data_IF_748067729606
#
_entry.id   IF_748067729606
#
_cell.length_a   1.000
_cell.length_b   1.000
_cell.length_c   1.000
_cell.angle_alpha   90.00
_cell.angle_beta   90.00
_cell.angle_gamma   90.00
#
_symmetry.space_group_name_H-M   'P 1'
#
loop_
_entity.id
_entity.type
_entity.pdbx_description
1 polymer ?
#
# COMPACT_ATOMS: atom_id res chain seq x y z
N UNK A 1 -8.33 -25.75 -5.61
CA UNK A 1 -6.96 -24.92 -5.43
C UNK A 1 -7.37 -23.45 -4.61
N UNK A 2 -7.26 -23.47 -3.37
CA UNK A 2 -7.12 -22.81 -2.43
C UNK A 2 -6.90 -21.47 -3.00
N UNK A 3 -7.43 -20.38 -3.72
CA UNK A 3 -6.92 -18.94 -3.92
C UNK A 3 -5.44 -18.94 -3.01
N UNK A 4 -4.32 -18.37 -3.03
CA UNK A 4 -3.56 -18.35 -1.59
C UNK A 4 -4.07 -16.48 -1.07
N UNK A 5 -4.72 -16.29 -0.46
CA UNK A 5 -4.73 -14.88 0.26
C UNK A 5 -3.85 -14.28 0.68
N UNK A 6 -3.56 -13.02 -0.57
CA UNK A 6 -2.57 -12.06 -0.15
C UNK A 6 -3.39 -11.33 0.88
N UNK A 7 -2.56 -10.54 2.40
CA UNK A 7 -3.27 -9.45 2.56
C UNK A 7 -1.98 -8.33 2.62
N UNK A 8 -3.06 -7.71 2.49
CA UNK A 8 -2.23 -6.19 2.15
C UNK A 8 -2.01 -5.06 3.31
N UNK A 9 -1.01 -4.15 3.40
CA UNK A 9 -0.43 -3.48 4.23
C UNK A 9 -0.19 -2.24 3.72
N UNK A 10 -0.42 -1.18 4.42
CA UNK A 10 0.34 0.02 3.92
C UNK A 10 1.13 0.76 5.20
N UNK A 11 2.21 1.24 4.91
CA UNK A 11 2.86 2.05 5.66
C UNK A 11 3.04 3.69 5.20
N UNK A 12 2.64 4.88 6.14
CA UNK A 12 2.47 5.66 5.98
C UNK A 12 4.06 6.41 5.73
N UNK A 13 4.23 7.22 4.86
CA UNK A 13 5.86 8.02 5.47
C UNK A 13 6.07 9.15 6.14
N UNK A 14 4.89 9.69 5.91
CA UNK A 14 4.46 10.94 6.55
C UNK A 14 3.52 11.27 7.94
N UNK A 15 3.69 12.27 8.10
CA UNK A 15 2.57 12.52 9.54
C UNK A 15 1.23 12.68 8.58
N UNK A 16 0.91 13.70 7.88
CA UNK A 16 -0.23 14.04 6.92
C UNK A 16 -1.02 12.50 6.26
N UNK A 17 -0.28 11.69 5.43
CA UNK A 17 -0.61 10.51 5.00
C UNK A 17 -0.86 9.72 6.38
N UNK A 18 -0.43 9.55 7.02
CA UNK A 18 -0.84 8.52 8.80
C UNK A 18 -2.13 9.28 9.18
N UNK A 19 -2.50 10.59 8.86
CA UNK A 19 -3.69 11.41 9.43
C UNK A 19 -4.90 10.60 8.02
N UNK A 20 -4.60 10.75 7.11
CA UNK A 20 -5.84 10.52 5.82
C UNK A 20 -5.89 8.63 5.76
N UNK A 21 -5.18 7.81 6.52
CA UNK A 21 -5.34 6.45 6.02
C UNK A 21 -5.66 6.25 7.68
N UNK A 22 -5.50 6.51 9.01
CA UNK A 22 -6.48 6.91 10.21
C UNK A 22 -7.47 7.10 10.10
N UNK A 23 -7.79 8.13 9.36
CA UNK A 23 -9.44 8.55 8.45
C UNK A 23 -10.21 7.45 8.34
N UNK A 24 -9.89 6.81 6.78
CA UNK A 24 -10.21 6.22 5.72
C UNK A 24 -10.25 4.77 6.26
N UNK A 25 -9.12 4.34 7.20
CA UNK A 25 -9.05 2.67 7.77
C UNK A 25 -9.29 3.06 9.07
N UNK A 26 -10.81 3.88 9.84
CA UNK A 26 -11.26 3.88 10.82
C UNK A 26 -11.94 2.39 11.21
N UNK A 27 -11.27 1.26 11.58
CA UNK A 27 -11.48 0.29 11.73
C UNK A 27 -10.75 -0.55 11.14
N UNK A 28 -9.74 -0.54 10.79
CA UNK A 28 -9.06 -1.71 10.09
C UNK A 28 -7.58 -1.67 11.48
N UNK A 29 -6.96 -2.98 11.36
CA UNK A 29 -6.18 -3.33 12.76
C UNK A 29 -5.13 -2.75 12.52
N UNK A 30 -4.06 -1.18 13.08
CA UNK A 30 -2.68 -1.82 13.14
C UNK A 30 -2.23 -2.39 13.86
N UNK A 31 -0.83 -2.74 13.21
CA UNK A 31 -0.08 -3.76 13.17
C UNK A 31 1.43 -3.29 12.89
N UNK A 32 1.77 -3.41 14.07
CA UNK A 32 3.55 -3.32 14.63
C UNK A 32 4.25 -4.26 13.86
N UNK A 33 4.78 -3.94 13.14
CA UNK A 33 5.46 -5.29 12.88
C UNK A 33 7.18 -4.94 12.63
N UNK A 34 8.23 -5.89 13.60
CA UNK A 34 9.96 -5.87 13.50
C UNK A 34 10.61 -6.67 12.46
N UNK A 35 10.84 -6.20 11.71
CA UNK A 35 11.76 -6.64 10.67
C UNK A 35 12.61 -5.91 10.06
N UNK A 36 13.65 -6.32 9.95
CA UNK A 36 14.87 -5.24 9.52
C UNK A 36 15.63 -4.74 11.20
N UNK A 37 15.20 -4.84 12.14
CA UNK A 37 15.40 -4.08 13.56
C UNK A 37 14.72 -2.56 13.38
N UNK A 38 13.76 -2.28 12.40
CA UNK A 38 13.08 -1.40 12.19
C UNK A 38 11.46 -1.60 12.64
N UNK A 39 11.02 -0.86 13.57
CA UNK A 39 9.46 -0.66 13.79
C UNK A 39 8.27 -0.16 12.61
N UNK A 40 7.92 -1.17 12.24
CA UNK A 40 6.96 -0.88 11.02
C UNK A 40 5.75 -0.52 11.53
N UNK A 41 5.17 0.55 11.17
CA UNK A 41 3.45 0.77 11.66
C UNK A 41 2.59 0.72 10.23
N UNK A 42 1.94 -0.72 10.26
CA UNK A 42 0.96 -1.08 9.17
C UNK A 42 -0.11 -0.87 9.13
N UNK A 43 -1.28 -0.53 8.23
CA UNK A 43 -2.23 -0.85 8.58
C UNK A 43 -3.36 -2.37 7.67
N UNK A 44 -3.70 -2.53 8.39
CA UNK A 44 -3.93 -3.65 7.41
C UNK A 44 -5.40 -3.47 6.22
N UNK A 45 -5.12 -3.58 4.87
CA UNK A 45 -6.28 -3.05 3.84
C UNK A 45 -6.59 -4.30 2.71
N UNK A 46 -7.70 -3.73 1.85
CA UNK A 46 -7.84 -4.69 0.74
C UNK A 46 -6.94 -3.92 -0.26
N UNK A 47 -6.94 -5.46 -1.54
CA UNK A 47 -6.04 -4.71 -2.66
C UNK A 47 -6.83 -3.15 -3.20
N UNK A 48 -8.37 -3.55 -3.45
CA UNK A 48 -8.91 -2.39 -4.04
C UNK A 48 -8.40 -1.14 -3.20
N UNK A 49 -8.11 -0.93 -2.08
CA UNK A 49 -8.06 0.63 -1.32
C UNK A 49 -6.57 0.72 -1.74
N UNK A 50 -5.60 0.39 -1.44
CA UNK A 50 -4.15 0.23 -2.00
C UNK A 50 -4.38 0.76 -3.85
N UNK A 51 -5.45 0.06 -4.38
CA UNK A 51 -5.53 0.78 -5.89
C UNK A 51 -5.70 1.86 -5.65
N UNK A 52 -6.67 2.48 -4.80
CA UNK A 52 -7.64 3.56 -4.69
C UNK A 52 -6.51 4.53 -4.32
N UNK A 53 -5.84 4.46 -3.31
CA UNK A 53 -4.56 5.08 -2.68
C UNK A 53 -3.71 5.47 -3.94
N UNK A 54 -3.67 4.63 -3.94
CA UNK A 54 -2.36 4.41 -5.58
C UNK A 54 -3.04 5.57 -7.10
N UNK A 55 -4.27 5.44 -7.04
CA UNK A 55 -4.82 6.48 -8.03
C UNK A 55 -5.26 8.23 -7.58
N UNK A 56 -4.95 8.20 -5.95
CA UNK A 56 -5.09 9.29 -5.59
C UNK A 56 -3.95 10.36 -4.92
N UNK A 57 -2.91 9.22 -5.06
CA UNK A 57 -1.33 9.91 -4.35
C UNK A 57 -0.84 10.78 -5.63
N UNK A 58 -1.49 10.63 -6.34
CA UNK A 58 -0.66 11.89 -7.57
C UNK A 58 -1.57 13.14 -6.97
N UNK A 59 -2.60 13.19 -6.68
CA UNK A 59 -3.91 14.51 -6.07
C UNK A 59 -3.37 15.21 -4.82
N UNK A 60 -3.08 13.72 -4.17
CA UNK A 60 -3.39 14.06 -2.43
C UNK A 60 -1.61 14.13 -1.97
N UNK A 61 -0.27 14.03 -2.94
CA UNK A 61 0.73 13.44 -2.60
C UNK A 61 1.13 12.94 -1.49
N UNK A 62 0.72 11.62 -1.51
CA UNK A 62 0.31 10.94 -0.40
C UNK A 62 1.85 9.73 -0.32
N UNK A 63 2.85 10.09 0.77
CA UNK A 63 3.95 8.81 1.00
C UNK A 63 3.35 8.03 1.61
N UNK A 64 3.69 6.81 1.38
CA UNK A 64 3.52 5.32 1.49
C UNK A 64 4.19 4.60 0.48
N UNK A 65 4.21 3.39 1.65
CA UNK A 65 4.72 1.84 1.02
C UNK A 65 3.97 1.23 1.44
N UNK A 66 3.75 -0.07 0.34
CA UNK A 66 2.93 -1.11 0.27
C UNK A 66 3.27 -2.20 0.49
N UNK A 67 2.87 -3.07 1.80
CA UNK A 67 3.43 -4.82 1.74
C UNK A 67 2.93 -5.06 1.58
N UNK A 68 2.79 -6.64 1.00
CA UNK A 68 1.92 -8.16 1.12
C UNK A 68 2.64 -9.34 2.10
N UNK A 69 1.41 -9.71 2.57
CA UNK A 69 1.65 -11.42 2.72
C UNK A 69 1.05 -12.43 2.49
N UNK A 70 2.02 -13.43 1.88
CA UNK A 70 1.11 -14.53 1.11
C UNK A 70 0.83 -15.68 2.32
N UNK A 71 -0.17 -15.89 2.37
CA UNK A 71 -0.72 -17.09 3.92
C UNK A 71 0.04 -16.52 4.95
N UNK A 72 0.98 -17.31 5.64
CA UNK A 72 1.57 -17.00 7.06
C UNK A 72 3.03 -16.88 6.64
N UNK A 73 3.10 -16.48 5.29
CA UNK A 73 4.64 -16.19 5.06
C UNK A 73 4.94 -15.12 5.70
N UNK A 74 6.23 -14.16 5.37
CA UNK A 74 7.12 -13.25 5.76
C UNK A 74 5.87 -11.88 4.65
N UNK A 75 5.99 -10.72 5.70
CA UNK A 75 5.92 -9.41 4.82
C UNK A 75 6.72 -8.81 4.11
N UNK A 76 6.27 -8.84 2.64
CA UNK A 76 7.23 -8.36 1.88
C UNK A 76 7.22 -7.20 1.07
N UNK A 77 7.90 -5.84 1.06
CA UNK A 77 7.34 -4.49 0.54
C UNK A 77 7.12 -4.93 -0.91
N UNK A 78 5.77 -4.64 -1.41
CA UNK A 78 5.39 -4.26 -2.99
C UNK A 78 5.68 -3.33 -3.46
N UNK A 79 6.32 -3.30 -4.52
CA UNK A 79 6.85 -2.51 -5.54
C UNK A 79 5.36 -2.36 -6.83
N UNK A 80 4.86 -1.43 -6.76
CA UNK A 80 4.46 -1.23 -8.16
C UNK A 80 5.10 -1.63 -9.72
N UNK A 81 4.63 -2.46 -10.36
CA UNK A 81 5.34 -2.30 -11.51
C UNK A 81 5.08 -0.71 -11.92
N UNK A 82 6.34 -0.18 -12.31
CA UNK A 82 6.23 0.94 -13.34
C UNK A 82 5.45 0.72 -14.31
N UNK A 83 4.34 1.00 -14.72
CA UNK A 83 3.55 1.18 -15.96
C UNK A 83 4.15 2.47 -16.67
N UNK A 84 5.36 1.73 -17.71
CA UNK A 84 5.81 2.58 -18.47
C UNK A 84 5.34 3.28 -19.71
N UNK A 85 4.78 4.63 -19.47
CA UNK A 85 3.93 5.27 -19.91
C UNK A 85 3.70 4.87 -21.46
N UNK A 86 2.91 4.56 -22.02
CA UNK A 86 2.51 4.09 -23.20
C UNK A 86 2.86 5.80 -24.00
N UNK A 87 3.68 5.88 -25.27
CA UNK A 87 3.69 6.96 -25.57
C UNK A 87 2.41 7.25 -26.15
N UNK A 88 1.40 8.45 -26.55
CA UNK A 88 0.66 8.72 -27.02
C UNK A 88 0.72 9.34 -28.11
N UNK A 89 0.77 8.53 -29.30
CA UNK A 89 1.10 9.27 -30.17
C UNK A 89 -0.24 9.94 -30.58
N UNK A 90 0.14 11.30 -30.46
CA UNK A 90 -0.28 12.40 -31.60
C UNK A 90 -0.48 11.66 -32.97
N UNK A 91 -1.63 11.13 -33.06
CA UNK A 91 -1.32 11.30 -34.78
C UNK A 91 -2.16 13.03 -35.43
N UNK A 92 -1.08 13.34 -36.32
CA UNK A 92 -1.23 14.78 -36.74
C UNK A 92 -2.31 14.86 -37.75
#
# INVERSE_FOLDING_TARGET
MTKRKYVWYIEPLDSATNEVLSRELAGFSRKVIREDSKKHNLWDCSWDFVFALKKSKKHLDLKFRVFNRRGMGQIREFKFPYLKKRKRWRDF
#
